data_IF_073205635128
#
_entry.id   IF_073205635128
#
_cell.length_a   1.000
_cell.length_b   1.000
_cell.length_c   1.000
_cell.angle_alpha   90.00
_cell.angle_beta   90.00
_cell.angle_gamma   90.00
#
_symmetry.space_group_name_H-M   'P 1'
#
loop_
_entity.id
_entity.type
_entity.pdbx_description
1 polymer ?
#
# COMPACT_ATOMS: atom_id res chain seq x y z
N UNK A 1 21.80 0.20 5.40
CA UNK A 1 21.05 0.41 4.67
C UNK A 1 20.61 1.56 4.20
N UNK A 2 20.77 1.80 2.97
CA UNK A 2 20.27 3.45 2.68
C UNK A 2 19.07 3.26 0.93
N UNK A 3 18.74 4.61 0.82
CA UNK A 3 17.45 4.70 -0.47
C UNK A 3 17.82 5.55 -1.09
N UNK A 4 18.14 5.76 -2.48
CA UNK A 4 18.36 6.68 -3.15
C UNK A 4 16.81 6.92 -3.97
N UNK A 5 16.23 8.19 -4.33
CA UNK A 5 14.75 8.52 -4.72
C UNK A 5 14.95 8.88 -5.98
N UNK A 6 14.74 8.47 -7.05
CA UNK A 6 15.02 9.07 -8.34
C UNK A 6 14.13 9.69 -8.83
N UNK A 7 14.08 11.22 -8.43
CA UNK A 7 12.90 12.13 -8.52
C UNK A 7 12.68 12.61 -10.07
N UNK A 8 14.08 12.82 -10.35
CA UNK A 8 13.92 13.32 -12.10
C UNK A 8 14.14 12.20 -12.80
N UNK A 9 13.83 11.64 -13.22
CA UNK A 9 13.86 10.17 -14.51
C UNK A 9 14.86 10.73 -15.80
N UNK A 10 14.55 11.75 -16.28
CA UNK A 10 14.70 11.49 -17.58
C UNK A 10 14.74 13.67 -17.35
N UNK A 11 16.26 14.29 -17.80
CA UNK A 11 17.56 13.28 -18.59
C UNK A 11 18.37 12.97 -16.74
N UNK A 12 18.69 11.21 -17.22
CA UNK A 12 19.14 10.52 -16.18
C UNK A 12 20.68 11.08 -15.77
N UNK A 13 20.69 11.84 -14.46
CA UNK A 13 21.64 12.28 -13.79
C UNK A 13 23.06 11.34 -13.62
N UNK A 14 23.32 10.07 -13.95
CA UNK A 14 24.75 9.44 -13.70
C UNK A 14 25.92 10.11 -12.88
N UNK A 15 25.87 11.33 -12.57
CA UNK A 15 26.82 12.31 -11.62
C UNK A 15 26.26 12.69 -10.49
N UNK A 16 24.42 12.24 -10.44
CA UNK A 16 24.13 12.74 -9.06
C UNK A 16 24.13 11.26 -8.31
N UNK A 17 23.33 10.42 -9.24
CA UNK A 17 23.32 9.17 -8.67
C UNK A 17 24.46 8.06 -8.12
N UNK A 18 26.07 8.48 -8.85
CA UNK A 18 26.84 8.07 -7.98
C UNK A 18 27.32 8.82 -6.79
N UNK A 19 27.11 10.23 -6.63
CA UNK A 19 27.63 10.53 -5.68
C UNK A 19 26.40 10.85 -4.48
N UNK A 20 25.47 9.92 -5.21
CA UNK A 20 24.24 9.27 -3.46
C UNK A 20 24.58 7.72 -3.31
N UNK A 21 25.52 7.05 -3.72
CA UNK A 21 25.83 5.92 -3.75
C UNK A 21 27.20 5.99 -2.80
N UNK A 22 27.41 5.30 -1.59
CA UNK A 22 28.63 5.49 -0.71
C UNK A 22 29.67 4.49 -1.51
N UNK A 23 30.85 4.38 -0.97
CA UNK A 23 31.75 4.11 -2.17
C UNK A 23 31.78 2.55 -1.61
N UNK A 24 31.32 2.37 0.06
CA UNK A 24 31.28 0.63 0.64
C UNK A 24 30.11 0.35 0.01
N UNK A 25 29.05 0.70 -1.00
CA UNK A 25 27.85 -0.23 -1.18
C UNK A 25 28.23 -1.29 -1.95
N UNK A 26 28.13 -2.32 -1.63
CA UNK A 26 28.07 -3.63 -2.28
C UNK A 26 27.14 -4.33 -3.56
N UNK A 27 25.56 -3.91 -2.67
CA UNK A 27 24.23 -4.28 -3.71
C UNK A 27 23.84 -3.78 -3.41
N UNK A 28 22.79 -3.52 -4.74
CA UNK A 28 21.72 -2.15 -4.91
C UNK A 28 20.24 -3.14 -5.70
N UNK A 29 19.53 -2.63 -5.00
CA UNK A 29 17.85 -3.41 -5.58
C UNK A 29 17.78 -1.72 -6.42
N UNK A 30 17.33 -2.10 -7.63
CA UNK A 30 16.33 -1.24 -8.78
C UNK A 30 15.14 -1.41 -8.75
N UNK A 31 14.24 -0.49 -8.31
CA UNK A 31 12.72 -0.72 -8.48
C UNK A 31 12.02 -0.27 -9.87
N UNK A 32 11.79 -0.57 -10.51
CA UNK A 32 11.24 -0.16 -11.89
C UNK A 32 9.37 -0.18 -11.65
N UNK A 33 8.29 0.53 -12.15
CA UNK A 33 7.09 0.45 -12.22
C UNK A 33 6.50 0.47 -13.43
N UNK A 34 7.57 -0.58 -14.61
CA UNK A 34 7.13 -1.19 -15.54
C UNK A 34 7.56 -2.34 -16.00
N UNK A 35 7.30 -2.34 -17.03
CA UNK A 35 7.88 -4.10 -17.67
C UNK A 35 8.32 -3.64 -19.32
N UNK A 36 9.54 -4.09 -19.73
CA UNK A 36 9.81 -3.81 -20.66
C UNK A 36 10.14 -5.48 -21.70
N UNK A 37 8.82 -6.06 -22.05
CA UNK A 37 8.94 -7.52 -22.69
C UNK A 37 10.52 -7.22 -23.85
N UNK A 38 11.10 -8.44 -23.33
CA UNK A 38 11.89 -8.42 -24.51
C UNK A 38 13.38 -7.63 -24.14
N UNK A 39 13.48 -6.74 -23.14
CA UNK A 39 14.64 -6.14 -22.55
C UNK A 39 15.88 -6.55 -21.87
N UNK A 40 16.54 -6.56 -21.82
CA UNK A 40 17.90 -7.37 -20.59
C UNK A 40 17.29 -7.05 -19.27
N UNK A 41 16.48 -5.55 -19.22
CA UNK A 41 16.23 -5.01 -17.77
C UNK A 41 15.44 -3.75 -18.18
N UNK A 42 14.75 -3.70 -16.72
CA UNK A 42 13.47 -2.60 -16.88
C UNK A 42 14.10 -1.45 -16.97
N UNK A 43 13.85 0.16 -17.29
CA UNK A 43 14.75 1.33 -17.99
C UNK A 43 15.51 1.60 -16.64
N UNK A 44 15.04 1.72 -16.06
CA UNK A 44 16.06 2.81 -14.45
C UNK A 44 17.14 1.27 -14.15
N UNK A 45 16.75 0.02 -14.25
CA UNK A 45 17.65 -0.50 -13.86
C UNK A 45 19.06 -0.80 -14.58
N UNK A 46 18.50 -0.57 -16.04
CA UNK A 46 19.37 -0.39 -17.19
C UNK A 46 20.24 0.71 -17.01
N UNK A 47 20.02 1.84 -16.94
CA UNK A 47 20.86 3.62 -16.27
C UNK A 47 21.54 3.24 -14.96
N UNK A 48 21.18 2.31 -13.72
CA UNK A 48 22.26 2.21 -12.88
C UNK A 48 23.21 1.74 -13.30
N UNK A 49 22.87 0.29 -13.94
CA UNK A 49 23.94 -0.50 -14.07
C UNK A 49 25.19 0.18 -15.24
N UNK A 50 24.77 0.80 -16.48
CA UNK A 50 25.26 1.43 -17.36
C UNK A 50 26.32 2.54 -16.72
N UNK A 51 25.58 3.54 -15.48
CA UNK A 51 26.20 4.45 -14.86
C UNK A 51 27.61 3.67 -14.08
N UNK A 52 26.86 2.68 -13.29
CA UNK A 52 28.08 2.33 -12.30
C UNK A 52 29.40 1.37 -13.28
N UNK A 53 29.22 0.37 -14.69
CA UNK A 53 30.17 0.49 -15.05
C UNK A 53 30.75 1.59 -15.67
N UNK A 54 30.00 2.64 -16.19
CA UNK A 54 30.79 3.65 -17.20
C UNK A 54 31.85 4.06 -16.06
N UNK A 55 31.39 4.54 -14.88
CA UNK A 55 32.29 4.76 -13.54
C UNK A 55 33.28 4.11 -13.36
N UNK A 56 33.38 2.71 -13.75
CA UNK A 56 34.34 1.52 -13.67
C UNK A 56 34.00 0.63 -12.20
N UNK A 57 32.99 1.65 -11.38
CA UNK A 57 32.44 0.45 -10.40
C UNK A 57 31.91 -1.22 -10.52
N UNK A 58 32.80 -1.31 -10.51
CA UNK A 58 32.49 -3.61 -10.79
C UNK A 58 31.88 -3.94 -9.85
N UNK A 59 32.20 -3.81 -8.87
CA UNK A 59 32.14 -4.51 -7.40
C UNK A 59 31.49 -4.30 -6.95
N UNK A 60 29.95 -3.49 -7.31
CA UNK A 60 28.66 -3.23 -6.79
C UNK A 60 27.51 -4.77 -7.74
N UNK A 61 26.71 -5.27 -7.04
CA UNK A 61 26.04 -6.30 -7.60
C UNK A 61 24.54 -5.07 -7.48
N UNK A 62 24.23 -5.67 -8.85
CA UNK A 62 22.59 -4.56 -9.14
C UNK A 62 21.46 -5.92 -9.84
N UNK A 63 20.46 -6.00 -8.97
CA UNK A 63 19.78 -6.21 -9.20
C UNK A 63 18.18 -5.29 -9.44
N UNK A 64 17.27 -6.33 -10.07
CA UNK A 64 16.16 -5.39 -10.61
C UNK A 64 14.90 -5.77 -10.24
N UNK A 65 14.13 -4.60 -9.56
CA UNK A 65 12.70 -4.97 -9.30
C UNK A 65 11.47 -4.77 -9.92
N UNK A 66 10.65 -5.26 -10.04
CA UNK A 66 9.39 -4.87 -10.55
C UNK A 66 8.12 -4.98 -9.54
N UNK A 67 7.49 -3.57 -9.32
CA UNK A 67 6.67 -3.10 -8.17
C UNK A 67 5.23 -2.35 -9.02
N UNK A 68 4.27 -2.45 -8.28
CA UNK A 68 3.09 -1.55 -8.59
C UNK A 68 2.58 -1.96 -9.63
N UNK A 69 2.50 -3.04 -10.79
CA UNK A 69 2.34 -3.14 -11.97
C UNK A 69 0.58 -3.69 -11.74
N UNK A 70 -0.66 -3.55 -12.40
CA UNK A 70 -1.46 -3.70 -12.80
C UNK A 70 -2.59 -3.22 -11.23
N UNK A 71 -1.44 -1.75 -10.98
CA UNK A 71 -2.26 -0.79 -9.64
C UNK A 71 -2.18 -1.69 -8.42
N UNK A 72 -1.25 -2.53 -8.85
CA UNK A 72 -0.92 -3.28 -6.89
C UNK A 72 -0.44 -2.27 -5.81
N UNK A 73 -0.87 -1.75 -5.01
CA UNK A 73 -0.03 -1.31 -3.64
C UNK A 73 0.98 -2.34 -3.72
N UNK A 74 2.20 -0.98 -2.74
CA UNK A 74 3.00 -1.52 -2.41
C UNK A 74 3.57 -0.82 -1.17
N UNK A 75 3.16 -2.24 0.34
CA UNK A 75 3.00 -2.18 1.36
C UNK A 75 4.70 -2.06 1.85
N UNK A 76 4.90 -2.10 2.74
CA UNK A 76 6.38 -1.79 3.59
C UNK A 76 6.55 -3.38 3.55
N UNK A 77 5.85 -4.65 3.44
CA UNK A 77 6.13 -5.96 3.52
C UNK A 77 7.24 -6.13 2.00
N UNK A 78 6.49 -5.40 1.27
CA UNK A 78 7.20 -5.70 -0.06
C UNK A 78 8.57 -5.08 -0.02
N UNK A 79 8.64 -3.99 0.53
CA UNK A 79 9.88 -3.44 0.83
C UNK A 79 11.06 -4.32 1.72
N UNK A 80 9.99 -4.53 2.77
CA UNK A 80 11.21 -5.28 3.26
C UNK A 80 11.46 -6.66 2.87
N UNK A 81 10.32 -7.58 1.74
CA UNK A 81 11.10 -8.60 0.99
C UNK A 81 12.13 -8.08 0.16
N UNK A 82 12.25 -7.16 -0.43
CA UNK A 82 13.46 -6.38 -1.45
C UNK A 82 14.87 -6.19 -0.20
N UNK A 83 14.55 -5.82 0.82
CA UNK A 83 15.81 -5.85 1.91
C UNK A 83 16.17 -7.53 2.04
N UNK A 84 15.17 -7.92 2.72
CA UNK A 84 15.40 -9.64 2.29
C UNK A 84 16.42 -10.31 1.56
N UNK A 85 16.06 -10.24 0.29
CA UNK A 85 16.27 -10.68 -1.25
C UNK A 85 18.00 -10.22 -1.13
N UNK A 86 18.54 -8.77 -0.98
CA UNK A 86 19.73 -8.28 -0.79
C UNK A 86 20.80 -8.65 0.28
N UNK A 87 20.02 -9.20 1.05
CA UNK A 87 21.01 -10.12 1.84
C UNK A 87 21.40 -11.64 1.79
N UNK A 88 20.82 -11.96 0.96
CA UNK A 88 21.38 -13.35 0.33
C UNK A 88 22.69 -13.35 -0.23
N UNK A 89 23.13 -14.34 -0.14
CA UNK A 89 25.16 -14.52 -1.02
C UNK A 89 24.75 -14.42 -2.35
N UNK A 90 23.37 -15.00 -2.84
CA UNK A 90 22.86 -15.47 -4.27
C UNK A 90 21.21 -15.09 -4.37
N UNK A 91 21.61 -13.55 -4.75
CA UNK A 91 19.77 -12.62 -4.54
C UNK A 91 19.30 -13.13 -6.10
N UNK A 92 18.11 -13.30 -6.10
CA UNK A 92 17.85 -13.30 -7.74
C UNK A 92 18.11 -12.36 -8.67
N UNK A 93 18.73 -12.21 -9.72
CA UNK A 93 18.99 -10.98 -10.51
C UNK A 93 18.24 -10.09 -11.33
N UNK A 94 16.60 -10.82 -11.04
CA UNK A 94 15.23 -10.17 -11.57
C UNK A 94 14.43 -10.51 -10.72
N UNK A 95 13.47 -9.77 -10.09
CA UNK A 95 12.27 -10.54 -9.22
C UNK A 95 11.21 -9.14 -9.41
N UNK A 96 10.15 -9.42 -8.97
CA UNK A 96 8.64 -8.62 -8.17
C UNK A 96 8.11 -8.77 -7.35
N UNK A 97 7.36 -8.13 -6.84
CA UNK A 97 6.67 -7.55 -5.19
C UNK A 97 5.68 -7.29 -5.68
N UNK A 98 4.89 -7.74 -5.34
CA UNK A 98 3.53 -7.57 -4.80
C UNK A 98 1.99 -8.49 -6.06
N UNK A 99 3.01 -9.59 -6.57
CA UNK A 99 2.33 -10.13 -7.73
C UNK A 99 2.80 -11.17 -7.40
N UNK A 100 2.47 -12.09 -7.83
CA UNK A 100 2.36 -13.40 -8.34
C UNK A 100 2.76 -14.36 -9.31
N UNK A 101 3.93 -14.62 -9.63
CA UNK A 101 4.68 -15.32 -10.95
C UNK A 101 4.71 -16.17 -10.58
N UNK A 102 3.92 -17.24 -10.88
CA UNK A 102 3.77 -18.57 -11.41
C UNK A 102 4.02 -19.20 -12.91
N UNK A 103 5.20 -18.34 -13.91
CA UNK A 103 5.61 -19.01 -14.91
C UNK A 103 6.90 -18.96 -14.90
N UNK A 104 7.80 -17.86 -14.19
CA UNK A 104 8.84 -17.55 -14.05
C UNK A 104 9.39 -17.50 -12.46
N UNK A 105 8.67 -17.45 -11.62
CA UNK A 105 8.51 -17.87 -10.21
C UNK A 105 9.88 -17.20 -9.72
N UNK A 106 9.90 -15.50 -10.12
CA UNK A 106 10.62 -14.06 -9.67
C UNK A 106 9.89 -13.43 -8.76
N UNK A 107 8.68 -13.97 -8.05
CA UNK A 107 8.25 -13.24 -6.95
C UNK A 107 9.12 -13.33 -6.23
N UNK A 108 9.24 -12.30 -4.92
CA UNK A 108 9.70 -11.86 -3.64
C UNK A 108 8.52 -12.65 -2.85
N UNK A 109 8.64 -13.52 -1.35
CA UNK A 109 7.55 -14.15 -0.45
C UNK A 109 7.88 -12.44 0.48
N UNK A 110 6.26 -12.06 0.31
CA UNK A 110 6.36 -11.07 1.59
C UNK A 110 5.73 -11.77 2.88
N UNK A 111 6.66 -11.35 4.09
CA UNK A 111 6.00 -11.94 5.14
C UNK A 111 5.46 -10.53 6.11
N UNK A 112 4.75 -10.88 7.09
CA UNK A 112 4.20 -9.76 7.88
C UNK A 112 5.06 -8.79 8.12
N UNK A 113 4.78 -7.64 8.18
CA UNK A 113 5.88 -6.08 8.38
C UNK A 113 4.99 -5.59 9.30
N UNK A 114 5.61 -5.22 10.53
CA UNK A 114 5.20 -3.78 11.57
C UNK A 114 4.55 -2.79 10.33
N UNK A 115 3.63 -2.17 12.04
CA UNK A 115 3.14 -0.99 11.37
C UNK A 115 4.25 0.21 11.28
N UNK A 116 4.29 0.60 9.71
CA UNK A 116 5.30 2.02 10.04
C UNK A 116 4.57 3.20 10.04
N UNK A 117 3.07 3.31 10.38
CA UNK A 117 2.66 4.46 10.65
C UNK A 117 3.00 5.30 12.04
N UNK A 118 3.10 6.43 11.98
CA UNK A 118 3.60 6.91 13.07
C UNK A 118 3.21 6.71 14.41
N UNK A 119 3.66 6.82 15.82
CA UNK A 119 2.79 6.47 16.57
C UNK A 119 1.52 7.84 17.04
N UNK A 120 0.52 7.28 16.89
CA UNK A 120 -0.83 8.22 17.31
C UNK A 120 -1.36 8.48 16.08
N UNK A 121 -1.10 8.05 14.81
CA UNK A 121 -1.87 7.96 13.37
C UNK A 121 -2.66 7.42 13.79
N UNK A 122 -3.97 8.35 13.52
CA UNK A 122 -5.36 7.79 13.40
C UNK A 122 -5.27 7.76 11.85
N UNK A 123 -6.23 5.78 11.23
CA UNK A 123 -6.26 5.32 10.20
C UNK A 123 -7.70 5.06 9.74
N UNK A 124 -8.31 5.90 8.81
CA UNK A 124 -9.81 5.38 8.74
C UNK A 124 -9.94 4.73 7.48
N UNK A 125 -10.90 3.74 7.27
CA UNK A 125 -11.29 3.55 6.02
C UNK A 125 -12.80 3.10 5.42
N UNK A 126 -13.05 3.64 4.63
CA UNK A 126 -14.29 3.82 4.13
C UNK A 126 -14.53 3.35 2.88
N UNK A 127 -16.01 2.79 2.82
CA UNK A 127 -16.36 1.44 1.73
C UNK A 127 -17.48 2.14 1.14
N UNK A 128 -17.45 2.69 0.11
CA UNK A 128 -18.64 3.24 -0.75
C UNK A 128 -18.62 2.58 -2.00
N UNK A 129 -20.02 2.97 -2.85
CA UNK A 129 -20.33 2.94 -4.09
C UNK A 129 -19.94 3.99 -4.97
N UNK A 130 -19.26 3.45 -6.23
CA UNK A 130 -18.85 4.40 -7.04
C UNK A 130 -20.22 5.75 -7.50
N UNK A 131 -20.07 6.58 -7.27
CA UNK A 131 -21.42 7.80 -7.29
C UNK A 131 -22.30 8.30 -6.54
N UNK A 132 -21.56 7.52 -5.09
CA UNK A 132 -22.43 7.50 -4.08
C UNK A 132 -22.05 8.96 -3.40
N UNK A 133 -21.16 9.61 -3.32
CA UNK A 133 -20.62 10.17 -2.62
C UNK A 133 -19.42 10.37 -1.70
N UNK A 134 -19.04 9.25 -1.53
CA UNK A 134 -18.39 8.79 -0.10
C UNK A 134 -17.21 9.36 -0.50
N UNK A 135 -16.77 9.31 -1.79
CA UNK A 135 -15.27 9.79 -2.05
C UNK A 135 -14.94 11.56 -1.90
N UNK A 136 -16.39 12.01 -2.29
CA UNK A 136 -16.59 13.84 -2.28
C UNK A 136 -16.20 13.95 -0.27
N UNK A 137 -17.43 12.91 0.35
CA UNK A 137 -17.15 13.46 1.48
C UNK A 137 -15.92 12.98 1.89
N UNK A 138 -15.64 12.59 2.34
CA UNK A 138 -13.97 11.80 2.55
C UNK A 138 -12.69 12.95 2.13
N UNK A 139 -13.06 13.38 1.13
CA UNK A 139 -11.97 14.83 0.26
C UNK A 139 -12.38 15.76 1.18
N UNK A 140 -13.65 16.30 1.57
CA UNK A 140 -13.93 17.40 2.53
C UNK A 140 -13.77 17.04 3.68
N UNK A 141 -14.07 15.74 4.26
CA UNK A 141 -13.71 15.50 6.11
C UNK A 141 -12.00 15.61 5.91
N UNK A 142 -10.87 15.18 5.23
CA UNK A 142 -9.72 15.23 5.23
C UNK A 142 -9.20 16.78 5.41
N UNK A 143 -9.74 17.44 4.53
CA UNK A 143 -9.26 18.93 3.92
C UNK A 143 -10.09 19.42 5.73
N UNK A 144 -10.99 19.35 6.26
CA UNK A 144 -11.82 19.65 7.45
C UNK A 144 -10.40 19.84 8.46
N UNK A 145 -10.05 18.45 8.77
CA UNK A 145 -9.32 18.12 9.74
C UNK A 145 -7.39 19.14 9.28
N UNK A 146 -7.77 18.73 8.42
CA UNK A 146 -6.22 19.38 7.91
C UNK A 146 -6.39 21.17 7.76
N UNK A 147 -6.89 22.12 7.67
CA UNK A 147 -7.77 23.58 7.52
C UNK A 147 -7.60 24.11 8.68
N UNK A 148 -8.62 23.03 10.03
CA UNK A 148 -9.23 22.97 11.35
C UNK A 148 -8.37 23.05 12.70
N UNK A 149 -7.45 22.13 11.79
CA UNK A 149 -6.41 21.29 12.99
C UNK A 149 -5.33 21.48 12.33
N UNK A 150 -4.00 21.36 13.71
CA UNK A 150 -2.47 21.31 13.71
C UNK A 150 -2.17 19.93 12.83
N UNK A 151 -2.80 19.06 12.64
CA UNK A 151 -2.66 17.35 12.23
C UNK A 151 -2.07 17.38 11.00
N UNK A 152 -1.41 16.47 10.78
CA UNK A 152 -0.62 16.20 9.22
C UNK A 152 -1.72 15.12 8.98
N UNK A 153 -2.62 15.18 7.39
CA UNK A 153 -3.28 14.66 7.17
C UNK A 153 -2.85 13.98 5.64
N UNK A 154 -3.45 12.69 5.74
CA UNK A 154 -3.36 12.18 4.12
C UNK A 154 -4.63 11.79 3.55
N UNK A 155 -4.79 11.36 2.73
CA UNK A 155 -5.82 10.48 2.04
C UNK A 155 -5.61 9.85 0.65
N UNK A 156 -5.91 8.63 0.09
CA UNK A 156 -5.89 7.67 -0.69
C UNK A 156 -7.30 6.96 -0.88
N UNK A 157 -7.34 7.60 -2.25
CA UNK A 157 -8.48 6.92 -2.81
C UNK A 157 -8.17 5.50 -4.24
N UNK A 158 -9.42 4.60 -3.98
CA UNK A 158 -8.77 3.01 -4.64
C UNK A 158 -10.30 3.08 -5.45
N UNK A 159 -9.99 2.94 -6.48
CA UNK A 159 -11.30 2.91 -7.11
C UNK A 159 -11.14 1.64 -8.11
N UNK A 160 -12.09 0.99 -8.45
CA UNK A 160 -12.69 -0.78 -9.31
C UNK A 160 -12.70 0.61 -10.79
N UNK A 161 -12.10 -0.82 -11.69
CA UNK A 161 -12.29 -0.47 -13.23
C UNK A 161 -13.29 0.05 -13.63
N UNK A 162 -14.53 -0.25 -13.29
CA UNK A 162 -16.31 0.09 -13.48
C UNK A 162 -16.13 1.74 -13.08
N UNK A 163 -16.31 2.63 -14.13
CA UNK A 163 -16.91 3.58 -13.72
C UNK A 163 -17.79 4.06 -12.95
N UNK A 164 -19.19 3.43 -12.87
CA UNK A 164 -20.42 3.41 -12.14
C UNK A 164 -20.77 2.40 -11.64
N UNK A 165 -21.23 2.39 -10.26
CA UNK A 165 -21.08 0.93 -9.48
C UNK A 165 -20.30 0.23 -8.79
N UNK A 166 -18.84 0.32 -9.51
CA UNK A 166 -17.64 -0.21 -8.64
C UNK A 166 -17.35 0.07 -7.44
N UNK A 167 -16.32 -0.60 -6.47
CA UNK A 167 -16.47 -0.26 -5.26
C UNK A 167 -15.64 0.98 -5.16
N UNK A 168 -15.96 1.62 -4.06
CA UNK A 168 -14.53 2.71 -3.85
C UNK A 168 -14.46 2.38 -2.44
N UNK A 169 -12.74 2.82 -1.96
CA UNK A 169 -12.65 2.90 -0.60
C UNK A 169 -11.72 3.75 -0.66
N UNK A 170 -11.52 4.58 0.80
CA UNK A 170 -11.07 5.94 0.69
C UNK A 170 -10.22 5.07 2.59
N UNK A 171 -9.07 5.78 2.09
CA UNK A 171 -8.04 5.58 3.05
C UNK A 171 -7.79 6.68 3.50
N UNK A 172 -8.19 7.26 4.89
CA UNK A 172 -7.62 8.44 5.50
C UNK A 172 -6.75 8.23 6.64
N UNK A 173 -5.72 9.16 6.95
CA UNK A 173 -5.13 9.31 7.95
C UNK A 173 -4.75 10.63 8.45
N UNK A 174 -4.57 10.58 9.71
CA UNK A 174 -4.24 12.04 10.87
C UNK A 174 -3.57 11.64 11.87
N UNK A 175 -2.74 12.82 12.05
CA UNK A 175 -1.95 12.91 13.52
C UNK A 175 -1.23 13.50 13.62
N UNK A 176 -0.27 13.77 14.80
CA UNK A 176 0.42 15.35 14.89
C UNK A 176 1.96 14.91 14.67
N UNK A 177 2.41 13.60 13.85
CA UNK A 177 3.37 13.94 13.00
C UNK A 177 3.52 13.61 11.55
N UNK A 178 4.09 13.93 10.72
CA UNK A 178 4.50 14.09 9.31
C UNK A 178 3.79 12.64 8.88
N UNK A 179 3.36 12.22 7.99
CA UNK A 179 2.37 11.39 7.19
C UNK A 179 3.19 11.15 6.47
N UNK A 180 3.95 8.99 6.24
CA UNK A 180 4.64 9.25 4.73
C UNK A 180 4.31 7.92 4.38
N UNK A 181 3.12 7.44 4.57
CA UNK A 181 2.69 6.22 4.09
C UNK A 181 2.01 5.99 2.99
N UNK A 182 3.18 5.80 1.70
CA UNK A 182 1.92 5.96 0.37
C UNK A 182 1.65 4.49 0.14
N UNK A 183 0.80 4.08 0.75
CA UNK A 183 -0.06 2.51 0.85
C UNK A 183 -1.06 2.61 1.47
N UNK A 184 -2.00 1.06 1.24
CA UNK A 184 -3.22 1.46 1.46
C UNK A 184 -3.35 1.00 3.00
N UNK A 185 -4.34 1.51 3.82
CA UNK A 185 -4.32 0.64 4.98
C UNK A 185 -5.30 -0.42 5.27
N UNK A 186 -4.20 -0.95 5.75
CA UNK A 186 -4.81 -2.58 5.76
C UNK A 186 -5.80 -2.90 7.00
N UNK A 187 -5.52 -2.29 8.49
CA UNK A 187 -5.63 -2.07 9.32
C UNK A 187 -5.93 -0.78 10.22
N UNK A 188 -7.34 -0.67 10.18
CA UNK A 188 -7.82 0.81 10.37
C UNK A 188 -8.52 0.91 12.19
N UNK A 189 -8.75 2.09 12.41
CA UNK A 189 -9.00 2.47 13.79
C UNK A 189 -10.60 2.59 13.41
N UNK A 190 -10.36 2.79 12.70
CA UNK A 190 -12.25 3.28 12.17
C UNK A 190 -12.46 2.73 10.45
N UNK A 191 -13.35 1.71 10.29
CA UNK A 191 -13.84 1.56 9.17
C UNK A 191 -15.67 1.17 9.12
N UNK A 192 -16.32 2.46 7.79
CA UNK A 192 -16.90 2.26 7.90
C UNK A 192 -17.40 1.61 6.40
N UNK A 193 -18.94 1.18 6.25
CA UNK A 193 -19.41 0.59 5.26
C UNK A 193 -20.81 1.30 5.06
N UNK A 194 -20.52 1.94 3.64
CA UNK A 194 -21.59 3.05 3.74
C UNK A 194 -22.56 2.23 2.60
N UNK A 195 -22.79 1.30 1.62
CA UNK A 195 -23.66 0.14 1.38
C UNK A 195 -23.79 -0.90 2.04
N UNK A 196 -24.84 -1.18 2.30
CA UNK A 196 -24.83 -2.38 3.23
C UNK A 196 -25.04 -3.79 2.17
N UNK A 197 -25.25 -3.55 0.98
CA UNK A 197 -25.01 -4.33 0.02
C UNK A 197 -24.05 -5.61 -0.11
N UNK A 198 -22.60 -4.46 0.47
CA UNK A 198 -21.17 -5.18 0.76
C UNK A 198 -21.37 -6.03 1.84
N UNK A 199 -22.01 -6.19 3.23
CA UNK A 199 -22.47 -7.51 3.91
C UNK A 199 -22.73 -8.45 3.07
N UNK A 200 -24.40 -8.35 2.81
CA UNK A 200 -24.57 -9.45 1.81
C UNK A 200 -23.89 -10.54 1.03
N UNK A 201 -22.62 -9.11 0.25
CA UNK A 201 -22.06 -9.92 -1.00
C UNK A 201 -20.86 -10.68 -0.12
N UNK A 202 -20.45 -10.32 1.45
CA UNK A 202 -20.03 -10.95 1.94
C UNK A 202 -18.26 -10.21 1.95
N UNK A 203 -18.21 -9.11 1.97
CA UNK A 203 -17.12 -8.55 1.52
C UNK A 203 -16.50 -8.34 3.16
N UNK A 204 -15.16 -8.83 3.73
CA UNK A 204 -14.70 -9.00 4.77
C UNK A 204 -14.69 -7.70 5.28
N UNK A 205 -14.85 -6.40 5.49
CA UNK A 205 -14.87 -5.38 5.76
C UNK A 205 -13.94 -5.52 7.25
N UNK A 206 -14.51 -6.08 7.94
CA UNK A 206 -14.56 -6.16 9.44
C UNK A 206 -13.25 -6.83 9.52
N UNK A 207 -12.70 -7.07 9.24
CA UNK A 207 -11.08 -7.75 9.13
C UNK A 207 -10.23 -6.63 9.16
N UNK A 208 -10.59 -5.69 8.61
CA UNK A 208 -9.61 -4.42 8.48
C UNK A 208 -9.78 -3.77 9.38
N UNK A 209 -10.48 -4.24 10.70
CA UNK A 209 -10.77 -2.85 11.93
C UNK A 209 -9.57 -3.64 12.71
N UNK A 210 -8.81 -3.03 13.00
CA UNK A 210 -7.93 -3.15 14.50
C UNK A 210 -8.49 -3.81 15.70
N UNK A 211 -8.23 -4.36 16.83
CA UNK A 211 -8.51 -4.76 17.68
C UNK A 211 -8.99 -3.75 18.84
N UNK A 212 -10.58 -3.38 19.33
CA UNK A 212 -10.46 -1.91 19.91
C UNK A 212 -11.36 -1.40 19.35
N UNK A 213 -11.18 -0.96 17.20
CA UNK A 213 -11.66 -0.33 16.50
C UNK A 213 -12.97 0.06 16.93
N UNK A 214 -13.36 0.89 15.49
CA UNK A 214 -15.04 0.78 15.59
C UNK A 214 -15.17 0.26 13.67
N UNK A 215 -16.26 -0.14 13.68
CA UNK A 215 -17.03 -0.95 12.66
C UNK A 215 -18.37 0.06 12.44
N UNK A 216 -18.45 0.86 11.60
CA UNK A 216 -19.60 1.34 11.51
C UNK A 216 -20.80 0.99 10.00
N UNK A 217 -21.48 0.57 10.27
CA UNK A 217 -22.80 0.18 8.57
C UNK A 217 -24.11 1.49 8.84
N UNK A 218 -24.03 1.84 7.40
CA UNK A 218 -25.04 2.44 6.98
C UNK A 218 -25.84 1.46 6.54
N UNK A 219 -27.15 1.56 7.22
CA UNK A 219 -28.08 0.24 6.91
C UNK A 219 -29.37 0.66 7.52
N UNK A 220 -30.59 0.07 7.35
CA UNK A 220 -32.03 0.21 7.90
C UNK A 220 -32.20 -1.05 8.43
N UNK A 221 -31.43 -1.78 8.86
CA UNK A 221 -32.02 -3.42 9.75
C UNK A 221 -31.87 -2.85 10.87
N UNK A 222 -32.72 -3.56 11.23
CA UNK A 222 -33.23 -3.66 12.81
C UNK A 222 -32.48 -4.81 13.62
N UNK A 223 -31.99 -4.70 14.81
CA UNK A 223 -30.84 -5.45 15.08
C UNK A 223 -30.69 -6.99 15.35
N UNK A 224 -32.23 -7.48 15.09
CA UNK A 224 -32.47 -8.94 14.69
C UNK A 224 -32.44 -9.13 13.55
N UNK A 225 -32.55 -8.26 12.43
CA UNK A 225 -32.19 -8.27 10.92
C UNK A 225 -30.71 -8.10 10.50
N UNK A 226 -29.77 -7.11 11.34
CA UNK A 226 -28.67 -6.87 11.80
C UNK A 226 -27.71 -8.37 12.66
N UNK A 227 -27.99 -9.36 12.74
CA UNK A 227 -27.53 -10.36 13.58
C UNK A 227 -27.89 -11.40 12.18
N UNK A 228 -28.76 -11.71 11.51
CA UNK A 228 -29.41 -12.29 10.01
C UNK A 228 -27.97 -11.74 8.60
N UNK A 229 -27.45 -10.93 8.83
CA UNK A 229 -26.91 -10.52 7.72
C UNK A 229 -25.46 -10.56 7.89
N UNK A 230 -25.30 -10.10 8.70
CA UNK A 230 -23.40 -10.53 9.52
C UNK A 230 -23.00 -12.26 9.41
N UNK A 231 -22.24 -12.35 8.71
CA UNK A 231 -21.97 -14.39 8.65
C UNK A 231 -21.44 -13.98 10.35
N UNK A 232 -21.23 -15.74 10.25
CA UNK A 232 -20.73 -16.24 11.06
C UNK A 232 -19.41 -15.55 11.95
N UNK A 233 -18.70 -15.58 10.63
CA UNK A 233 -17.14 -15.21 10.62
C UNK A 233 -16.28 -13.72 11.13
N UNK A 234 -17.14 -12.62 10.59
CA UNK A 234 -17.90 -11.23 10.86
C UNK A 234 -18.17 -11.17 12.26
N UNK A 235 -19.18 -11.89 12.82
CA UNK A 235 -19.46 -11.36 14.14
C UNK A 235 -18.40 -12.43 15.15
N UNK A 236 -17.58 -13.29 15.09
CA UNK A 236 -16.91 -13.76 15.47
C UNK A 236 -15.82 -13.14 15.77
N UNK A 237 -15.13 -12.64 14.54
CA UNK A 237 -14.41 -11.60 14.28
C UNK A 237 -14.55 -10.36 15.21
N UNK A 238 -15.69 -9.53 15.30
CA UNK A 238 -16.10 -8.47 16.07
C UNK A 238 -15.80 -8.64 17.72
N UNK A 239 -16.76 -10.16 17.95
CA UNK A 239 -16.11 -10.73 19.84
C UNK A 239 -14.60 -10.53 19.75
N UNK A 240 -13.81 -11.60 19.00
CA UNK A 240 -12.49 -11.99 19.28
C UNK A 240 -11.41 -10.85 19.50
N UNK A 241 -11.77 -9.45 18.38
CA UNK A 241 -10.98 -8.35 18.50
C UNK A 241 -11.92 -7.04 19.29
N UNK A 242 -12.98 -7.44 20.03
CA UNK A 242 -13.39 -6.13 20.66
C UNK A 242 -14.19 -5.16 19.77
N UNK A 243 -14.43 -5.56 18.57
CA UNK A 243 -14.64 -4.25 18.21
C UNK A 243 -16.32 -4.14 18.55
N UNK A 244 -15.86 -2.15 18.16
CA UNK A 244 -16.99 -1.22 18.41
C UNK A 244 -18.33 -1.78 17.15
N UNK A 245 -19.10 -1.91 17.06
CA UNK A 245 -20.15 -2.02 15.72
C UNK A 245 -21.51 -0.93 16.50
N UNK A 246 -21.66 -0.05 15.26
CA UNK A 246 -21.97 0.89 15.34
C UNK A 246 -23.37 0.97 13.71
N UNK A 247 -24.79 0.70 13.62
CA UNK A 247 -25.31 1.52 12.53
C UNK A 247 -26.30 2.65 12.52
N UNK A 248 -25.98 3.25 11.36
CA UNK A 248 -26.58 4.91 11.16
C UNK A 248 -28.02 4.32 9.84
#
# INVERSE_FOLDING_TARGET
VGLVKVRLYRPFSAKHLLAAIPETCKKIAVLDRTKEPGSLGEPLYLDVVTALATAGRTGVQVIGGRYGLGSKDTPPASIFAVYDELKKDAPKTQFTVGIVDDVTNLSLEEKAAPNTAAEGTIECKFWGLGGDGTVGANKNSIKIIGDHTDKYVQAYFQYDSKKTGGITISHLRFGDKPIKSPYYINKADFVACHNPSYIDKGFKMVNDVKPGGVFLINCQWSDEELDKHLSADTKKYIAENNVQLYTV
#
